data_IF_082431672507
#
_entry.id   IF_082431672507
#
_cell.length_a   1.000
_cell.length_b   1.000
_cell.length_c   1.000
_cell.angle_alpha   90.00
_cell.angle_beta   90.00
_cell.angle_gamma   90.00
#
_symmetry.space_group_name_H-M   'P 1'
#
loop_
_entity.id
_entity.type
_entity.pdbx_description
1 polymer ?
#
# COMPACT_ATOMS: atom_id res chain seq x y z
N UNK A 1 -9.51 -16.01 5.36
CA UNK A 1 -7.81 -15.54 6.42
C UNK A 1 -8.08 -14.17 5.52
N UNK A 2 -7.79 -13.46 6.79
CA UNK A 2 -7.35 -12.30 6.39
C UNK A 2 -6.66 -11.29 5.95
N UNK A 3 -6.03 -10.94 5.36
CA UNK A 3 -4.65 -10.37 4.86
C UNK A 3 -4.37 -8.72 5.12
N UNK A 4 -3.81 -8.34 5.90
CA UNK A 4 -3.61 -6.45 6.05
C UNK A 4 -2.62 -5.83 5.16
N UNK A 5 -2.79 -5.27 4.15
CA UNK A 5 -1.57 -3.77 4.00
C UNK A 5 -1.47 -3.19 4.18
N UNK A 6 -0.47 -2.46 5.57
CA UNK A 6 -0.25 -1.24 6.11
C UNK A 6 0.58 -0.67 5.55
N UNK A 7 0.75 0.92 5.13
CA UNK A 7 1.81 1.16 4.39
C UNK A 7 1.68 2.39 4.51
N UNK A 8 3.34 2.70 4.17
CA UNK A 8 3.76 4.66 4.04
C UNK A 8 2.83 4.76 2.88
N UNK A 9 2.58 6.69 2.78
CA UNK A 9 2.24 6.71 1.73
C UNK A 9 3.32 6.40 0.70
N UNK A 10 3.00 6.52 -0.78
CA UNK A 10 3.63 6.05 -1.95
C UNK A 10 5.15 4.86 -2.04
N UNK A 11 4.64 4.29 -0.96
CA UNK A 11 5.21 2.92 -1.09
C UNK A 11 5.38 1.34 -2.18
N UNK A 12 4.25 2.12 -2.86
CA UNK A 12 4.20 1.18 -3.87
C UNK A 12 2.69 0.40 -3.29
N UNK A 13 1.96 0.51 -2.18
CA UNK A 13 0.92 -0.68 -1.37
C UNK A 13 -0.42 -0.79 -2.89
N UNK A 14 -0.77 0.12 -3.38
CA UNK A 14 -1.77 -0.05 -4.52
C UNK A 14 -1.04 -0.81 -5.60
N UNK A 15 -0.24 -1.16 -5.88
CA UNK A 15 0.50 -2.14 -6.64
C UNK A 15 0.36 -3.53 -6.30
N UNK A 16 0.74 -3.61 -5.01
CA UNK A 16 0.87 -4.84 -3.86
C UNK A 16 -0.52 -4.86 -3.74
N UNK A 17 -1.30 -4.50 -3.67
CA UNK A 17 -3.06 -4.68 -3.34
C UNK A 17 -3.45 -5.16 -4.93
N UNK A 18 -3.10 -4.30 -5.82
CA UNK A 18 -3.97 -5.17 -7.28
C UNK A 18 -3.77 -5.98 -7.57
N UNK A 19 -2.48 -6.65 -7.34
CA UNK A 19 -2.03 -8.10 -7.84
C UNK A 19 -3.08 -8.74 -6.87
N UNK A 20 -3.62 -8.61 -5.21
CA UNK A 20 -4.28 -9.31 -5.09
C UNK A 20 -6.07 -9.37 -5.48
N UNK A 21 -6.24 -8.18 -5.83
CA UNK A 21 -7.24 -8.17 -6.44
C UNK A 21 -7.77 -8.71 -7.69
N UNK A 22 -7.16 -8.76 -8.67
CA UNK A 22 -6.97 -9.51 -9.77
C UNK A 22 -6.91 -11.38 -9.76
N UNK A 23 -6.93 -11.65 -8.42
CA UNK A 23 -6.78 -12.53 -8.03
C UNK A 23 -8.37 -13.31 -7.56
N UNK A 24 -8.83 -14.30 -8.53
CA UNK A 24 -10.53 -14.57 -7.98
C UNK A 24 -10.79 -15.17 -6.69
N UNK A 25 -9.71 -15.54 -6.21
CA UNK A 25 -9.62 -15.92 -4.82
C UNK A 25 -10.50 -14.63 -3.29
N UNK A 26 -9.72 -13.31 -3.99
CA UNK A 26 -10.03 -12.52 -3.22
C UNK A 26 -10.93 -11.88 -3.17
N UNK A 27 -11.67 -10.72 -2.02
CA UNK A 27 -12.41 -9.66 -2.26
C UNK A 27 -10.77 -8.43 -1.55
N UNK A 28 -10.87 -7.35 -2.12
CA UNK A 28 -9.63 -6.59 -1.66
C UNK A 28 -10.47 -5.08 -1.97
N UNK A 29 -10.28 -4.89 -0.57
CA UNK A 29 -10.21 -3.55 -0.10
C UNK A 29 -9.87 -2.20 0.04
N UNK A 30 -9.67 -1.23 -1.01
CA UNK A 30 -8.74 -0.43 -0.74
C UNK A 30 -9.29 0.70 0.44
N UNK A 31 -8.01 1.14 0.80
CA UNK A 31 -8.53 1.88 2.03
C UNK A 31 -9.97 2.20 2.78
N UNK A 32 -10.66 1.34 3.34
CA UNK A 32 -11.88 1.22 4.07
C UNK A 32 -12.30 1.85 4.79
N UNK A 33 -10.94 2.56 5.54
CA UNK A 33 -11.40 3.39 6.83
C UNK A 33 -11.09 4.99 6.46
N UNK A 34 -11.10 5.03 4.93
CA UNK A 34 -10.95 6.23 4.58
C UNK A 34 -12.10 7.01 4.04
N UNK A 35 -12.42 7.82 4.42
CA UNK A 35 -13.88 8.66 4.19
C UNK A 35 -13.70 8.82 2.70
N UNK A 36 -13.11 9.32 1.96
CA UNK A 36 -13.04 9.78 0.32
C UNK A 36 -12.52 8.56 -0.48
N UNK A 37 -11.86 7.10 0.07
CA UNK A 37 -12.57 6.12 -0.48
C UNK A 37 -13.76 5.65 -1.14
N UNK A 38 -13.86 4.93 -2.58
CA UNK A 38 -14.57 4.19 -2.83
C UNK A 38 -15.29 3.44 -2.21
N UNK A 39 -14.27 2.88 -1.07
CA UNK A 39 -14.55 1.25 -0.75
C UNK A 39 -14.22 1.61 0.52
N UNK A 40 -15.18 2.97 1.20
CA UNK A 40 -15.06 3.63 2.67
C UNK A 40 -16.41 2.45 3.17
N UNK A 41 -16.30 1.65 4.38
CA UNK A 41 -17.41 1.50 5.04
C UNK A 41 -17.81 1.75 6.26
N UNK A 42 -18.77 2.89 5.88
CA UNK A 42 -19.54 3.82 6.68
C UNK A 42 -20.50 3.41 8.10
N UNK A 43 -19.67 3.18 9.16
CA UNK A 43 -20.33 2.77 10.54
C UNK A 43 -20.95 1.14 10.39
N UNK A 44 -19.21 0.50 9.95
CA UNK A 44 -18.98 -0.80 9.76
C UNK A 44 -18.01 -1.12 10.17
N UNK A 45 -17.74 -1.86 11.38
CA UNK A 45 -16.31 -2.26 12.22
C UNK A 45 -15.52 -3.26 11.04
N UNK A 46 -14.62 -3.83 11.34
CA UNK A 46 -13.64 -4.24 9.96
C UNK A 46 -13.99 -5.78 10.70
N UNK A 47 -14.48 -5.83 12.12
CA UNK A 47 -15.00 -7.32 11.90
C UNK A 47 -16.43 -8.22 11.02
N UNK A 48 -17.07 -7.11 10.98
CA UNK A 48 -18.50 -7.18 9.94
C UNK A 48 -17.90 -7.36 8.33
N UNK A 49 -17.39 -6.73 7.57
CA UNK A 49 -16.80 -7.09 6.93
C UNK A 49 -17.30 -7.98 5.93
N UNK A 50 -18.19 -8.08 5.31
CA UNK A 50 -18.68 -9.25 4.33
C UNK A 50 -17.66 -9.33 3.07
N UNK A 51 -17.54 -10.65 2.96
CA UNK A 51 -16.59 -10.48 1.72
C UNK A 51 -16.86 -12.84 0.95
N UNK A 52 -17.56 -12.62 -0.35
CA UNK A 52 -17.77 -13.92 -0.61
C UNK A 52 -16.59 -15.05 -1.14
N UNK A 53 -14.99 -14.61 -0.95
CA UNK A 53 -14.39 -15.21 -1.76
C UNK A 53 -13.57 -15.88 -0.42
N UNK A 54 -12.38 -16.68 -0.40
CA UNK A 54 -11.42 -17.19 0.33
C UNK A 54 -10.72 -16.52 1.34
N UNK A 55 -10.64 -15.57 0.69
CA UNK A 55 -9.85 -14.30 1.47
C UNK A 55 -9.87 -12.77 1.46
N UNK A 56 -10.02 -12.16 2.70
CA UNK A 56 -9.98 -10.86 2.03
C UNK A 56 -8.48 -10.13 2.17
N UNK A 57 -8.29 -9.20 1.53
CA UNK A 57 -6.91 -8.03 1.59
C UNK A 57 -7.42 -6.92 1.64
N UNK A 58 -6.65 -6.33 2.95
CA UNK A 58 -7.64 -4.93 3.45
C UNK A 58 -6.16 -4.45 3.07
N UNK A 59 -6.28 -2.65 2.19
CA UNK A 59 -5.26 -2.21 2.43
C UNK A 59 -5.38 -0.50 3.02
N UNK A 60 -4.58 -0.26 3.95
CA UNK A 60 -4.87 1.20 4.46
C UNK A 60 -3.18 1.80 4.28
N UNK A 61 -3.49 3.07 4.41
CA UNK A 61 -2.69 4.08 4.42
C UNK A 61 -2.37 4.59 5.35
N UNK A 62 -1.00 4.73 6.12
CA UNK A 62 -0.64 5.85 7.42
C UNK A 62 -0.72 7.36 7.02
N UNK A 63 -2.13 7.49 8.29
CA UNK A 63 -1.95 8.64 8.66
C UNK A 63 -2.16 8.69 10.04
N UNK A 64 -1.46 9.50 10.68
CA UNK A 64 -1.24 9.75 12.11
C UNK A 64 -2.64 10.00 12.89
N UNK A 65 -3.66 10.40 12.73
CA UNK A 65 -4.77 10.41 13.00
C UNK A 65 -6.06 9.19 12.77
N UNK A 66 -5.60 7.90 11.67
CA UNK A 66 -6.40 6.82 12.04
C UNK A 66 -5.83 5.69 13.01
N UNK A 67 -7.07 5.39 13.66
CA UNK A 67 -6.99 4.21 13.81
C UNK A 67 -7.11 2.87 13.77
N UNK A 68 -5.68 1.96 13.44
CA UNK A 68 -5.74 0.86 12.86
C UNK A 68 -5.91 -0.37 13.56
N UNK A 69 -5.97 -0.18 15.11
CA UNK A 69 -6.11 -1.16 16.21
C UNK A 69 -7.52 -2.74 15.81
N UNK A 70 -8.44 -1.78 15.25
CA UNK A 70 -9.47 -2.43 14.86
C UNK A 70 -9.28 -3.47 13.67
N UNK A 71 -8.26 -3.19 12.44
CA UNK A 71 -7.98 -3.71 11.76
C UNK A 71 -6.93 -4.77 12.31
N UNK A 72 -5.82 -3.99 12.43
CA UNK A 72 -4.84 -5.00 13.03
C UNK A 72 -5.21 -6.17 13.96
N UNK A 73 -6.20 -5.75 14.79
CA UNK A 73 -7.32 -7.21 15.88
C UNK A 73 -7.80 -8.13 14.55
N UNK A 74 -8.43 -8.02 13.76
CA UNK A 74 -8.95 -8.84 13.08
C UNK A 74 -8.02 -9.49 11.64
N UNK A 75 -6.77 -9.23 11.64
CA UNK A 75 -5.96 -9.52 10.39
C UNK A 75 -5.30 -10.97 10.99
N UNK A 76 -5.44 -11.76 10.06
CA UNK A 76 -4.67 -13.01 10.34
C UNK A 76 -3.37 -12.84 10.02
N UNK A 77 -2.85 -12.23 9.02
CA UNK A 77 -1.68 -11.75 8.36
C UNK A 77 -1.44 -10.18 8.19
N UNK A 78 -0.10 -9.53 8.49
CA UNK A 78 -0.28 -8.04 8.64
C UNK A 78 0.97 -8.02 7.18
N UNK A 79 1.01 -7.23 6.75
CA UNK A 79 2.73 -6.70 5.58
C UNK A 79 2.71 -5.39 5.99
N UNK A 80 3.55 -5.21 6.33
CA UNK A 80 3.88 -3.96 6.47
C UNK A 80 4.97 -3.85 5.22
N UNK A 81 4.80 -2.52 4.80
CA UNK A 81 5.09 -1.99 3.47
C UNK A 81 5.94 -0.73 3.58
N UNK A 82 7.13 -0.20 3.42
CA UNK A 82 7.54 0.95 3.68
C UNK A 82 8.73 1.71 2.43
N UNK A 83 9.07 2.12 2.22
CA UNK A 83 9.58 2.80 1.42
C UNK A 83 11.39 3.35 2.42
N UNK A 84 12.42 2.84 1.33
CA UNK A 84 14.07 3.07 1.93
C UNK A 84 14.12 4.61 1.00
N UNK A 85 14.04 4.45 0.26
CA UNK A 85 14.45 5.58 -0.83
C UNK A 85 13.90 7.05 -0.25
N UNK A 86 13.87 7.64 0.79
CA UNK A 86 13.22 8.78 1.02
C UNK A 86 13.06 9.93 0.05
N UNK A 87 13.52 10.10 -0.79
CA UNK A 87 13.84 11.03 -1.63
C UNK A 87 12.96 11.19 -2.28
N UNK A 88 12.71 10.21 -3.12
CA UNK A 88 11.77 10.04 -4.11
C UNK A 88 10.38 9.53 -3.61
N UNK A 89 10.80 8.88 -2.51
CA UNK A 89 9.33 8.76 -1.72
C UNK A 89 8.31 9.79 -1.33
N UNK A 90 9.45 11.07 -0.65
CA UNK A 90 9.30 12.15 -0.50
C UNK A 90 8.64 13.17 -2.03
N UNK A 91 9.30 13.26 -2.92
CA UNK A 91 8.89 13.72 -4.10
C UNK A 91 7.82 13.36 -4.86
N UNK A 92 7.41 11.65 -4.67
CA UNK A 92 6.54 11.13 -5.21
C UNK A 92 5.09 12.06 -4.38
N UNK A 93 5.18 12.10 -2.97
CA UNK A 93 4.32 12.36 -2.07
C UNK A 93 4.14 13.77 -2.41
N UNK A 94 4.76 14.57 -2.09
CA UNK A 94 4.82 16.16 -2.89
C UNK A 94 4.36 16.23 -4.56
N UNK A 95 4.41 15.66 -5.12
CA UNK A 95 3.87 15.55 -6.45
C UNK A 95 2.54 15.55 -6.47
N UNK A 96 1.87 14.34 -5.58
CA UNK A 96 0.55 13.77 -5.36
C UNK A 96 -0.34 15.02 -4.42
N UNK A 97 0.03 15.33 -2.93
CA UNK A 97 -0.75 16.78 -2.62
C UNK A 97 -0.90 18.11 -3.31
N UNK A 98 0.37 18.25 -4.44
CA UNK A 98 0.01 19.17 -5.32
C UNK A 98 -0.91 19.39 -6.08
N UNK A 99 -0.55 18.52 -6.86
CA UNK A 99 -1.62 17.86 -8.64
C UNK A 99 -2.82 17.38 -8.14
N UNK A 100 -3.08 16.98 -6.94
CA UNK A 100 -4.11 16.08 -6.73
C UNK A 100 -4.59 14.72 -7.37
N UNK A 101 -3.74 14.01 -7.71
CA UNK A 101 -3.10 13.22 -8.26
C UNK A 101 -2.44 12.17 -7.51
N UNK A 102 -3.23 11.33 -6.80
CA UNK A 102 -2.80 10.05 -6.01
C UNK A 102 -2.65 8.83 -6.61
N UNK A 103 -3.28 8.56 -8.14
CA UNK A 103 -2.97 7.53 -8.86
C UNK A 103 -1.84 7.38 -10.12
N UNK A 104 -1.27 8.70 -10.33
CA UNK A 104 -0.46 8.39 -11.51
C UNK A 104 0.69 7.89 -10.86
N UNK A 105 1.78 7.01 -11.65
CA UNK A 105 2.92 7.03 -11.23
C UNK A 105 4.07 8.45 -11.68
N UNK A 106 4.78 8.30 -10.53
CA UNK A 106 5.72 9.61 -10.68
C UNK A 106 6.61 9.24 -11.81
N UNK A 107 6.26 10.39 -12.77
CA UNK A 107 6.99 10.62 -13.61
C UNK A 107 8.70 11.94 -13.12
N UNK A 108 9.51 11.59 -13.11
CA UNK A 108 10.02 12.70 -12.65
C UNK A 108 10.62 13.88 -13.83
N UNK A 109 9.54 14.79 -13.23
CA UNK A 109 9.91 15.87 -14.08
C UNK A 109 10.68 17.22 -13.31
N UNK A 110 11.57 17.91 -13.12
CA UNK A 110 12.15 18.84 -12.32
C UNK A 110 11.34 20.03 -12.50
N UNK A 111 10.50 20.20 -11.48
CA UNK A 111 9.41 21.34 -10.81
C UNK A 111 9.68 21.73 -9.45
N UNK A 112 11.36 21.82 -9.22
CA UNK A 112 11.23 22.55 -7.69
C UNK A 112 10.63 23.71 -6.93
N UNK A 113 9.48 24.35 -7.75
CA UNK A 113 9.43 25.18 -6.91
C UNK A 113 7.78 25.40 -6.28
N UNK A 114 7.36 24.33 -6.35
CA UNK A 114 5.99 23.70 -5.17
C UNK A 114 6.21 22.89 -3.96
N UNK A 115 7.15 22.97 -3.37
CA UNK A 115 7.79 22.14 -2.21
C UNK A 115 7.58 23.07 -1.04
N UNK A 116 6.52 23.25 -0.06
CA UNK A 116 6.48 24.16 0.77
C UNK A 116 7.54 23.12 1.61
N UNK A 117 8.02 24.20 2.97
CA UNK A 117 8.49 23.41 4.17
C UNK A 117 7.73 22.54 4.95
N UNK A 118 6.74 23.14 5.46
CA UNK A 118 5.35 22.26 5.89
C UNK A 118 5.25 21.23 5.31
N UNK A 119 4.99 20.55 4.19
CA UNK A 119 4.81 19.92 3.48
C UNK A 119 6.06 18.47 3.76
N UNK A 120 6.98 19.07 3.32
CA UNK A 120 7.91 17.93 3.89
C UNK A 120 8.66 17.70 4.93
N UNK A 121 8.53 18.66 6.04
CA UNK A 121 8.29 18.61 7.24
C UNK A 121 6.96 17.66 7.83
N UNK A 122 5.85 17.85 7.48
CA UNK A 122 4.99 16.55 8.06
C UNK A 122 5.37 15.07 7.32
N UNK A 123 5.74 15.54 6.02
CA UNK A 123 6.04 13.79 5.53
C UNK A 123 7.08 13.19 6.34
N UNK A 124 7.96 14.21 6.79
CA UNK A 124 9.16 13.53 7.81
C UNK A 124 8.48 12.79 9.36
N UNK A 125 7.66 13.94 10.10
CA UNK A 125 6.99 13.24 10.83
C UNK A 125 5.71 11.96 10.55
N UNK A 126 5.65 11.83 9.97
CA UNK A 126 4.58 11.00 9.61
C UNK A 126 5.17 9.31 9.37
N UNK A 127 6.49 9.33 8.65
CA UNK A 127 7.50 8.82 8.33
C UNK A 127 8.20 8.17 9.45
N UNK A 128 8.46 9.22 10.16
CA UNK A 128 9.34 8.82 12.04
C UNK A 128 8.13 7.79 12.42
N UNK A 129 7.01 8.27 12.56
CA UNK A 129 5.90 7.84 13.49
C UNK A 129 5.52 6.00 12.89
N UNK A 130 5.64 6.06 11.73
CA UNK A 130 5.10 4.92 10.80
C UNK A 130 6.21 3.94 11.04
N UNK A 131 7.73 4.21 11.21
CA UNK A 131 8.87 3.45 11.34
C UNK A 131 8.56 2.89 13.22
N UNK A 132 8.69 3.92 13.94
CA UNK A 132 8.36 3.75 15.09
C UNK A 132 7.46 2.74 15.55
N UNK A 133 6.47 3.06 15.12
CA UNK A 133 4.88 2.29 15.18
C UNK A 133 4.92 0.64 14.85
N UNK A 134 5.48 0.75 13.61
CA UNK A 134 5.47 -0.87 12.88
C UNK A 134 6.63 -1.38 12.24
N UNK A 135 7.90 -0.89 12.27
CA UNK A 135 8.78 -1.18 11.27
C UNK A 135 9.33 -1.94 13.10
N UNK A 136 9.58 -2.91 12.36
CA UNK A 136 10.83 -3.90 13.45
C UNK A 136 9.98 -4.44 14.68
N UNK A 137 8.78 -4.59 14.39
CA UNK A 137 7.94 -5.73 15.22
C UNK A 137 7.17 -7.03 14.61
N UNK A 138 6.47 -7.18 15.23
CA UNK A 138 5.71 -8.99 15.24
C UNK A 138 5.38 -9.17 13.71
N UNK A 139 5.00 -8.35 12.87
CA UNK A 139 4.66 -8.22 11.70
C UNK A 139 5.89 -8.49 10.53
N UNK A 140 5.03 -9.07 9.62
CA UNK A 140 6.51 -9.02 8.35
C UNK A 140 6.26 -7.97 7.50
N UNK A 141 7.70 -7.52 7.08
CA UNK A 141 7.45 -6.31 7.59
C UNK A 141 8.96 -6.40 6.36
N UNK A 142 8.20 -5.57 4.81
CA UNK A 142 9.19 -5.43 3.69
C UNK A 142 9.28 -4.62 2.94
N UNK A 143 10.18 -4.06 2.00
CA UNK A 143 10.62 -2.33 1.58
C UNK A 143 10.17 -2.57 0.45
N UNK A 144 10.01 -1.55 -0.28
CA UNK A 144 9.32 -1.34 -1.99
C UNK A 144 10.43 -1.71 -2.56
N UNK A 145 11.58 -1.00 -2.08
CA UNK A 145 12.83 -1.45 -3.34
C UNK A 145 13.00 -2.87 -2.77
N UNK A 146 13.26 -4.00 -2.03
CA UNK A 146 13.04 -4.92 -1.59
C UNK A 146 12.38 -5.77 -2.42
N UNK A 147 10.98 -5.24 -2.42
CA UNK A 147 9.41 -6.19 -3.24
C UNK A 147 10.06 -6.25 -4.36
N UNK A 148 10.16 -5.21 -4.98
CA UNK A 148 10.02 -4.44 -6.61
C UNK A 148 11.57 -4.81 -7.67
N UNK A 149 12.38 -4.55 -6.39
CA UNK A 149 13.97 -4.82 -7.29
C UNK A 149 14.45 -6.19 -6.91
N UNK A 150 14.20 -6.57 -5.80
CA UNK A 150 15.40 -8.22 -4.89
C UNK A 150 14.18 -9.22 -5.15
N UNK A 151 13.43 -9.35 -5.74
CA UNK A 151 12.41 -10.87 -6.15
C UNK A 151 11.92 -10.54 -4.42
N UNK A 152 11.69 -9.54 -3.77
CA UNK A 152 10.82 -9.93 -2.29
C UNK A 152 9.60 -10.63 -2.18
N UNK A 153 8.95 -10.15 -3.49
CA UNK A 153 7.69 -10.97 -3.41
C UNK A 153 7.42 -12.19 -3.11
N UNK A 154 8.11 -13.28 -3.39
CA UNK A 154 8.73 -14.59 -3.05
C UNK A 154 8.85 -15.04 -1.13
N UNK A 155 9.04 -13.94 -0.81
CA UNK A 155 9.11 -13.93 0.85
C UNK A 155 7.50 -13.59 1.41
N UNK A 156 6.40 -12.78 0.22
CA UNK A 156 5.20 -12.56 0.64
C UNK A 156 5.16 -13.91 0.56
N UNK A 157 4.63 -14.51 -0.39
CA UNK A 157 4.15 -15.45 -0.67
C UNK A 157 4.65 -16.89 0.33
N UNK A 158 5.62 -16.53 0.51
CA UNK A 158 6.49 -17.66 1.81
C UNK A 158 6.02 -17.52 3.35
N UNK A 159 5.55 -16.06 3.62
CA UNK A 159 5.17 -15.63 5.05
C UNK A 159 3.59 -16.03 5.19
N UNK A 160 2.80 -15.65 3.70
CA UNK A 160 1.85 -16.09 3.38
C UNK A 160 1.33 -17.52 3.50
N UNK A 161 1.62 -18.42 3.20
CA UNK A 161 1.64 -19.95 2.93
C UNK A 161 -0.03 -19.81 2.13
N UNK A 162 -0.15 -19.72 1.24
CA UNK A 162 -1.21 -19.60 0.43
C UNK A 162 -1.17 -20.52 -0.74
N UNK A 163 -1.35 -21.94 -1.10
CA UNK A 163 -1.05 -22.70 -2.23
C UNK A 163 -1.67 -21.97 -3.76
N UNK A 164 -2.54 -20.94 -3.59
CA UNK A 164 -3.32 -20.53 -4.73
C UNK A 164 -2.68 -19.12 -5.11
N UNK A 165 -1.37 -18.91 -4.52
CA UNK A 165 -0.39 -17.50 -4.96
C UNK A 165 0.40 -18.09 -5.45
N UNK A 166 0.82 -17.15 -6.80
CA UNK A 166 1.97 -18.51 -7.65
C UNK A 166 2.56 -16.90 -8.19
N UNK A 167 3.49 -16.54 -7.79
CA UNK A 167 4.84 -15.62 -8.64
C UNK A 167 4.33 -15.11 -10.07
N UNK A 168 3.39 -15.80 -10.82
CA UNK A 168 2.99 -15.47 -12.23
C UNK A 168 2.28 -13.81 -12.07
N UNK A 169 2.74 -13.53 -12.80
CA UNK A 169 2.44 -11.93 -13.11
C UNK A 169 2.61 -10.55 -12.23
N UNK A 170 3.36 -11.34 -10.84
CA UNK A 170 3.67 -9.82 -10.31
C UNK A 170 4.63 -9.05 -11.00
N UNK A 171 4.60 -7.94 -11.33
CA UNK A 171 5.22 -6.72 -11.59
C UNK A 171 6.60 -6.01 -11.28
N UNK A 172 7.23 -6.65 -11.37
CA UNK A 172 8.65 -6.35 -10.96
C UNK A 172 9.70 -5.23 -11.95
N UNK A 173 10.68 -4.47 -11.28
CA UNK A 173 11.14 -3.30 -11.83
C UNK A 173 10.25 -2.77 -12.87
N UNK A 174 10.73 -2.37 -13.97
CA UNK A 174 10.57 -1.84 -14.86
C UNK A 174 9.01 -1.60 -15.74
N UNK A 175 8.82 -3.34 -15.20
CA UNK A 175 7.40 -3.61 -15.85
C UNK A 175 6.14 -3.29 -15.00
N UNK A 176 6.73 -2.90 -13.89
CA UNK A 176 5.82 -2.20 -12.69
C UNK A 176 4.81 -0.91 -13.72
N UNK A 177 6.27 -0.20 -14.03
CA UNK A 177 5.28 0.80 -15.18
C UNK A 177 4.72 0.55 -15.99
N UNK A 178 4.37 0.13 -16.68
CA UNK A 178 3.77 -0.53 -18.29
C UNK A 178 2.00 -0.84 -17.30
N UNK A 179 2.43 -1.73 -16.60
CA UNK A 179 1.22 -2.40 -15.69
C UNK A 179 0.27 -1.18 -15.16
N UNK A 180 0.49 -0.53 -14.78
CA UNK A 180 0.22 0.37 -13.89
C UNK A 180 -0.55 1.31 -14.76
N UNK A 181 -0.10 1.32 -16.02
CA UNK A 181 -0.59 2.31 -17.45
C UNK A 181 -1.24 1.34 -18.12
N UNK A 182 -1.72 0.26 -18.08
CA UNK A 182 -2.51 -0.43 -18.66
C UNK A 182 -3.36 -0.66 -17.87
N UNK A 183 -3.59 -1.12 -16.55
CA UNK A 183 -4.53 -1.21 -15.70
C UNK A 183 -5.85 0.36 -15.79
N UNK A 184 -5.47 1.06 -16.14
CA UNK A 184 -6.05 2.46 -15.91
C UNK A 184 -6.67 2.63 -17.48
N UNK A 185 -6.65 1.98 -18.56
CA UNK A 185 -7.38 1.65 -19.69
C UNK A 185 -8.18 0.63 -19.65
N UNK A 186 -8.92 0.22 -18.15
CA UNK A 186 -9.70 -1.12 -18.07
C UNK A 186 -10.52 -0.59 -17.13
N UNK A 187 -10.62 0.50 -16.67
CA UNK A 187 -11.68 0.45 -15.48
C UNK A 187 -12.05 2.38 -16.23
#
# INVERSE_FOLDING_TARGET
>A
MIITILAEPRSGSTNLTNWFYFNKNFTTLFEPLNPISKWFQKNIEPDQYQYNTKYLCLKEIYYPHKNWDSIIKISDKIIILYRENYEEQLQSFLNSVTTNNWDKPYVYKEKKSLFTKEKSEYFKILKSEFKEKYINKKHFTISYEELYYHNGFQKILDYLDIPELENKNFPYGEKYRIIVNKTKSLI
#
